data_IF_681793119357
#
_entry.id   IF_681793119357
#
_cell.length_a   1.000
_cell.length_b   1.000
_cell.length_c   1.000
_cell.angle_alpha   90.00
_cell.angle_beta   90.00
_cell.angle_gamma   90.00
#
_symmetry.space_group_name_H-M   'P 1'
#
loop_
_entity.id
_entity.type
_entity.pdbx_description
1 polymer ?
#
# COMPACT_ATOMS: atom_id res chain seq x y z
N UNK A 1 -28.43 -41.31 -43.78
CA UNK A 1 -27.26 -40.40 -43.39
C UNK A 1 -27.66 -39.40 -42.55
N UNK A 2 -27.00 -39.91 -41.39
CA UNK A 2 -26.93 -39.56 -40.30
C UNK A 2 -25.62 -38.47 -40.02
N UNK A 3 -25.33 -37.31 -40.43
CA UNK A 3 -23.90 -36.65 -40.49
C UNK A 3 -23.80 -36.41 -38.71
N UNK A 4 -22.92 -36.61 -38.21
CA UNK A 4 -22.55 -36.05 -36.88
C UNK A 4 -21.99 -34.92 -36.63
N UNK A 5 -22.08 -33.83 -36.65
CA UNK A 5 -20.99 -32.53 -36.67
C UNK A 5 -20.08 -32.85 -35.14
N UNK A 6 -19.18 -33.41 -35.16
CA UNK A 6 -17.77 -33.20 -34.20
C UNK A 6 -17.63 -31.30 -33.91
N UNK A 7 -17.99 -30.90 -32.84
CA UNK A 7 -17.58 -29.43 -31.90
C UNK A 7 -16.53 -29.67 -31.34
N UNK A 8 -14.97 -29.29 -32.44
CA UNK A 8 -13.78 -29.05 -31.45
C UNK A 8 -13.73 -27.56 -30.99
N UNK A 9 -13.96 -27.65 -29.69
CA UNK A 9 -14.06 -26.73 -28.49
C UNK A 9 -12.33 -26.46 -28.16
N UNK A 10 -11.66 -25.77 -29.36
CA UNK A 10 -10.55 -24.93 -28.72
C UNK A 10 -10.65 -24.85 -27.57
N UNK A 11 -10.03 -24.35 -26.33
CA UNK A 11 -9.87 -23.98 -24.97
C UNK A 11 -8.57 -22.69 -25.16
N UNK A 12 -9.43 -21.59 -25.31
CA UNK A 12 -8.31 -20.27 -25.66
C UNK A 12 -7.54 -20.24 -23.76
N UNK A 13 -6.75 -21.01 -24.28
CA UNK A 13 -5.53 -20.22 -22.60
C UNK A 13 -5.96 -18.81 -23.15
N UNK A 14 -6.96 -18.12 -22.03
CA UNK A 14 -6.63 -16.63 -21.71
C UNK A 14 -5.26 -16.63 -20.95
N UNK A 15 -4.35 -16.12 -21.52
CA UNK A 15 -3.25 -15.57 -21.10
C UNK A 15 -3.38 -14.59 -19.90
N UNK A 16 -2.91 -14.71 -18.82
CA UNK A 16 -3.74 -13.64 -17.58
C UNK A 16 -2.75 -12.47 -18.25
N UNK A 17 -3.58 -11.60 -18.90
CA UNK A 17 -2.96 -9.76 -18.97
C UNK A 17 -2.24 -9.39 -17.75
N UNK A 18 -0.90 -8.90 -18.12
CA UNK A 18 -0.28 -8.49 -17.02
C UNK A 18 -0.83 -6.72 -16.46
N UNK A 19 -1.26 -7.28 -15.44
CA UNK A 19 -1.93 -5.39 -14.46
C UNK A 19 -1.10 -5.25 -14.39
N UNK A 20 -0.69 -4.03 -13.88
CA UNK A 20 0.15 -2.82 -12.87
C UNK A 20 -1.22 -2.32 -12.02
N UNK A 21 -0.11 -1.74 -10.75
CA UNK A 21 -0.82 -1.04 -9.46
C UNK A 21 -0.05 0.15 -8.90
N UNK A 22 -0.54 1.12 -9.29
CA UNK A 22 0.13 2.58 -7.88
C UNK A 22 0.12 2.53 -6.69
N UNK A 23 1.02 2.89 -5.83
CA UNK A 23 1.04 2.61 -4.48
C UNK A 23 2.24 3.71 -4.31
N UNK A 24 1.35 5.07 -3.21
CA UNK A 24 2.25 5.73 -2.58
C UNK A 24 1.49 6.37 -1.14
N UNK A 25 2.41 7.20 -0.44
CA UNK A 25 1.51 7.64 0.57
C UNK A 25 2.58 9.06 1.22
N UNK A 26 2.02 9.53 2.44
CA UNK A 26 2.65 10.67 2.84
C UNK A 26 2.95 11.89 1.49
N UNK A 27 1.99 12.06 1.39
CA UNK A 27 1.48 12.98 0.10
C UNK A 27 2.03 14.62 0.42
N UNK A 28 1.98 14.70 2.38
CA UNK A 28 2.20 15.91 3.38
C UNK A 28 3.03 17.05 2.33
N UNK A 29 2.26 18.31 2.64
CA UNK A 29 3.69 18.94 2.89
C UNK A 29 4.49 19.41 0.99
N UNK A 30 3.35 19.98 -0.03
CA UNK A 30 3.69 20.31 -1.41
C UNK A 30 2.89 18.91 -2.44
N UNK A 31 1.71 18.17 -1.72
CA UNK A 31 1.32 17.28 -2.55
C UNK A 31 0.32 17.82 -3.45
N UNK A 32 -0.07 19.04 -3.68
CA UNK A 32 -1.08 19.35 -4.56
C UNK A 32 0.07 19.74 -6.18
N UNK A 33 1.46 19.77 -6.14
CA UNK A 33 2.36 19.89 -6.66
C UNK A 33 2.72 17.94 -7.08
N UNK A 34 3.07 17.19 -5.99
CA UNK A 34 3.67 15.80 -6.40
C UNK A 34 2.83 15.24 -6.65
N UNK A 35 1.39 15.18 -6.55
CA UNK A 35 0.65 13.78 -6.30
C UNK A 35 0.02 13.90 -7.85
N UNK A 36 -0.56 15.31 -8.86
CA UNK A 36 -0.61 14.94 -9.89
C UNK A 36 0.51 14.26 -11.25
N UNK A 37 1.61 14.66 -10.84
CA UNK A 37 3.05 14.31 -11.29
C UNK A 37 2.65 12.47 -11.20
N UNK A 38 2.27 11.73 -9.73
CA UNK A 38 2.23 10.77 -9.95
C UNK A 38 1.16 10.25 -10.80
N UNK A 39 0.03 10.72 -10.32
CA UNK A 39 -1.29 10.40 -11.12
C UNK A 39 -0.88 10.34 -12.57
N UNK A 40 0.19 11.13 -12.87
CA UNK A 40 0.15 11.05 -14.88
C UNK A 40 1.31 9.79 -14.58
N UNK A 41 2.09 9.56 -14.20
CA UNK A 41 2.67 8.50 -13.91
C UNK A 41 1.81 7.10 -13.85
N UNK A 42 1.06 7.08 -13.19
CA UNK A 42 0.20 5.74 -12.98
C UNK A 42 -0.86 5.89 -14.46
N UNK A 43 -1.55 6.96 -15.16
CA UNK A 43 -2.13 6.75 -16.21
C UNK A 43 -1.20 6.34 -17.34
N UNK A 44 0.06 6.86 -17.35
CA UNK A 44 1.00 6.28 -18.47
C UNK A 44 1.48 5.15 -17.94
N UNK A 45 1.30 4.42 -17.09
CA UNK A 45 1.60 2.98 -16.86
C UNK A 45 0.65 1.96 -16.93
N UNK A 46 -0.57 2.45 -17.14
CA UNK A 46 -1.96 2.06 -17.27
C UNK A 46 -2.47 1.17 -15.72
N UNK A 47 -1.82 2.30 -14.53
CA UNK A 47 -2.05 1.27 -13.47
C UNK A 47 -3.80 1.07 -13.31
N UNK A 48 -4.26 -0.18 -13.04
CA UNK A 48 -5.38 -0.60 -12.95
C UNK A 48 -6.33 0.11 -11.18
N UNK A 49 -5.45 0.31 -10.42
CA UNK A 49 -5.74 1.27 -9.50
C UNK A 49 -4.61 1.76 -8.79
N UNK A 50 -4.96 3.12 -7.89
CA UNK A 50 -3.71 3.61 -6.97
C UNK A 50 -4.40 3.55 -5.60
N UNK A 51 -3.26 3.54 -4.95
CA UNK A 51 -3.26 2.73 -3.30
C UNK A 51 -2.54 3.98 -2.65
N UNK A 52 -3.65 4.72 -1.48
CA UNK A 52 -2.63 5.73 -0.75
C UNK A 52 -2.52 5.38 0.43
N UNK A 53 -1.56 5.08 1.38
CA UNK A 53 -1.05 4.12 2.56
C UNK A 53 -0.96 5.58 3.65
N UNK A 54 -2.40 6.40 3.92
CA UNK A 54 -2.32 7.20 4.93
C UNK A 54 -1.28 8.24 5.00
N UNK A 55 -1.69 9.26 5.62
CA UNK A 55 -0.67 10.75 5.39
C UNK A 55 -0.98 11.78 4.93
N UNK A 56 -2.20 12.13 4.22
CA UNK A 56 -2.69 12.99 2.77
C UNK A 56 -2.08 14.79 3.11
N UNK A 57 -2.16 15.06 4.51
CA UNK A 57 -2.21 16.44 5.10
C UNK A 57 -1.33 16.80 5.90
N UNK A 58 -0.42 17.61 6.31
CA UNK A 58 0.00 17.58 7.24
C UNK A 58 -0.32 17.64 8.91
N UNK A 59 -1.73 18.51 8.50
CA UNK A 59 -2.45 18.55 9.96
C UNK A 59 -2.19 18.94 11.35
N UNK A 60 -0.74 18.50 11.69
CA UNK A 60 -0.01 19.63 12.75
C UNK A 60 0.79 20.80 12.27
N UNK A 61 0.60 20.91 11.01
CA UNK A 61 1.36 22.24 10.57
C UNK A 61 0.24 22.60 9.24
N UNK A 62 0.69 24.38 8.66
CA UNK A 62 0.38 24.26 7.29
C UNK A 62 1.08 23.81 6.21
N UNK A 63 0.65 23.18 4.97
CA UNK A 63 1.31 22.48 4.17
C UNK A 63 1.88 23.54 3.16
N UNK A 64 3.03 24.09 2.56
CA UNK A 64 3.09 24.91 1.59
C UNK A 64 2.65 25.14 0.57
N UNK A 65 2.30 24.07 -0.18
CA UNK A 65 1.48 24.44 -1.25
C UNK A 65 0.00 25.32 -0.74
N UNK A 66 -0.67 24.34 -0.13
CA UNK A 66 -2.10 25.23 0.50
C UNK A 66 -1.59 27.03 0.84
N UNK A 67 -0.68 27.15 1.66
CA UNK A 67 0.04 28.36 2.32
C UNK A 67 -0.02 29.29 1.22
N UNK A 68 0.87 28.77 -0.05
CA UNK A 68 1.20 29.67 -1.20
C UNK A 68 -0.03 29.90 -2.16
N UNK A 69 -1.16 29.19 -2.59
CA UNK A 69 -2.72 29.21 -3.12
C UNK A 69 -2.81 29.96 -2.18
N UNK A 70 -3.29 30.09 -1.18
CA UNK A 70 -4.23 31.02 -0.46
C UNK A 70 -4.37 32.15 -1.00
N UNK A 71 -5.61 32.73 -0.96
CA UNK A 71 -5.69 34.18 -0.82
C UNK A 71 -5.94 35.16 0.33
N UNK A 72 -6.17 33.82 1.50
CA UNK A 72 -6.37 35.00 3.05
C UNK A 72 -5.21 34.13 3.55
N UNK A 73 -4.54 34.61 4.46
CA UNK A 73 -3.35 33.57 5.14
C UNK A 73 -4.31 32.74 6.26
N UNK A 74 -3.85 31.26 6.09
CA UNK A 74 -4.66 29.83 6.99
C UNK A 74 -3.91 30.41 8.40
N UNK A 75 -4.91 30.08 9.38
CA UNK A 75 -4.85 29.85 10.61
C UNK A 75 -5.18 28.33 11.02
N UNK A 76 -3.96 27.72 11.86
CA UNK A 76 -3.85 26.24 12.21
C UNK A 76 -5.46 25.70 11.88
N UNK A 77 -6.31 26.60 12.46
CA UNK A 77 -7.81 25.88 12.81
C UNK A 77 -8.48 25.65 11.15
N UNK A 78 -8.44 27.39 10.54
CA UNK A 78 -9.12 27.27 9.06
C UNK A 78 -8.10 26.27 7.93
N UNK A 79 -6.67 25.79 8.36
CA UNK A 79 -6.29 24.97 7.30
C UNK A 79 -6.63 23.30 7.90
N UNK A 80 -7.27 23.48 9.41
CA UNK A 80 -7.17 21.63 9.59
C UNK A 80 -8.74 21.41 8.96
N UNK A 81 -9.59 22.42 9.37
CA UNK A 81 -11.18 22.64 8.49
C UNK A 81 -10.69 22.54 6.41
N UNK A 82 -9.75 22.87 6.15
CA UNK A 82 -10.19 22.77 5.05
C UNK A 82 -9.45 21.65 3.89
N UNK A 83 -8.53 20.93 4.93
CA UNK A 83 -6.96 20.03 4.17
C UNK A 83 -7.84 18.68 3.85
N UNK A 84 -8.88 18.23 4.08
CA UNK A 84 -9.58 17.13 3.70
C UNK A 84 -10.32 17.85 2.28
N UNK A 85 -10.68 18.40 2.13
CA UNK A 85 -11.29 18.52 1.17
C UNK A 85 -10.87 19.10 -0.16
N UNK A 86 -9.53 19.93 0.68
CA UNK A 86 -8.31 19.78 -0.41
C UNK A 86 -7.92 19.48 -0.93
N UNK A 87 -7.11 17.94 -0.04
CA UNK A 87 -6.70 16.82 -0.77
C UNK A 87 -7.38 16.27 -1.64
N UNK A 88 -9.06 16.00 -1.54
CA UNK A 88 -9.71 15.70 -2.20
C UNK A 88 -9.76 16.29 -4.12
N UNK A 89 -9.86 17.46 -3.66
CA UNK A 89 -9.64 18.56 -5.09
C UNK A 89 -8.59 17.86 -5.87
N UNK A 90 -7.13 18.17 -4.96
CA UNK A 90 -6.32 18.49 -5.65
C UNK A 90 -4.96 17.31 -6.02
N UNK A 91 -5.50 16.23 -4.86
CA UNK A 91 -4.26 15.15 -5.27
C UNK A 91 -5.24 13.92 -5.24
N UNK A 92 -6.74 13.65 -5.01
CA UNK A 92 -7.23 12.24 -5.45
C UNK A 92 -7.96 12.85 -7.01
N UNK A 93 -8.34 14.19 -6.68
CA UNK A 93 -8.83 14.41 -8.48
C UNK A 93 -7.84 13.98 -9.76
N UNK A 94 -6.63 14.56 -9.67
CA UNK A 94 -5.66 14.27 -10.51
C UNK A 94 -6.08 12.57 -11.17
N UNK A 95 -6.21 11.49 -10.14
CA UNK A 95 -6.31 10.31 -10.37
C UNK A 95 -7.24 9.45 -11.36
N UNK A 96 -8.34 10.31 -11.53
CA UNK A 96 -9.79 10.08 -12.33
C UNK A 96 -9.28 9.88 -13.66
N UNK A 97 -9.64 8.90 -14.75
CA UNK A 97 -10.81 7.82 -13.93
C UNK A 97 -9.87 6.57 -12.88
N UNK A 98 -8.89 6.34 -12.48
CA UNK A 98 -8.16 4.94 -11.90
C UNK A 98 -8.85 4.97 -10.54
N UNK A 99 -9.73 3.85 -10.26
CA UNK A 99 -9.78 3.77 -8.72
C UNK A 99 -8.70 3.84 -7.81
N UNK A 100 -9.21 4.12 -6.67
CA UNK A 100 -8.28 5.21 -5.29
C UNK A 100 -9.21 4.04 -4.36
N UNK A 101 -7.71 3.58 -3.58
CA UNK A 101 -8.32 2.94 -2.19
C UNK A 101 -7.29 4.00 -1.50
N UNK A 102 -8.03 3.79 -0.46
CA UNK A 102 -7.50 5.27 0.87
C UNK A 102 -7.01 3.83 1.92
N UNK A 103 -5.80 4.35 2.57
CA UNK A 103 -5.63 3.56 3.92
C UNK A 103 -5.26 4.95 4.67
N UNK A 104 -5.30 4.60 5.86
CA UNK A 104 -5.65 5.76 7.27
C UNK A 104 -4.03 6.28 7.76
N UNK A 105 -3.48 7.21 8.10
CA UNK A 105 -2.00 7.26 8.65
C UNK A 105 -2.12 8.35 9.29
N UNK A 106 -0.87 8.22 11.03
CA UNK A 106 -1.10 8.97 11.73
C UNK A 106 -1.74 10.79 11.90
N UNK A 107 -1.43 11.18 10.99
CA UNK A 107 -1.58 12.73 10.49
C UNK A 107 -3.19 12.77 10.44
N UNK A 108 -3.63 11.92 9.30
CA UNK A 108 -5.18 11.89 9.73
C UNK A 108 -5.89 12.17 10.93
N UNK A 109 -5.39 11.76 12.10
CA UNK A 109 -5.78 11.65 13.84
C UNK A 109 -5.05 12.72 14.54
N UNK A 110 -4.68 13.72 13.64
CA UNK A 110 -4.08 15.37 14.82
C UNK A 110 -5.09 16.00 15.40
N UNK A 111 -6.52 16.07 14.58
CA UNK A 111 -7.61 16.88 15.16
C UNK A 111 -8.56 15.62 14.76
N UNK A 112 -8.62 15.00 13.79
CA UNK A 112 -9.33 14.04 13.97
C UNK A 112 -9.89 12.58 14.35
N UNK A 113 -11.05 12.08 13.82
CA UNK A 113 -11.10 11.06 15.18
C UNK A 113 -11.43 9.76 13.57
N UNK A 114 -10.83 8.98 13.88
CA UNK A 114 -11.61 7.34 12.85
C UNK A 114 -13.00 7.62 12.48
N UNK A 115 -14.09 8.21 13.51
CA UNK A 115 -15.69 8.06 13.04
C UNK A 115 -15.44 9.64 11.94
N UNK A 116 -14.45 10.46 11.90
CA UNK A 116 -14.65 11.50 11.00
C UNK A 116 -14.04 11.05 9.77
N UNK A 117 -12.66 10.65 9.92
CA UNK A 117 -11.85 9.93 8.61
C UNK A 117 -13.35 9.16 7.54
N UNK A 118 -14.09 8.31 8.60
CA UNK A 118 -14.80 6.91 7.78
C UNK A 118 -16.12 7.90 7.13
N UNK A 119 -16.64 9.58 7.96
CA UNK A 119 -17.43 10.55 7.66
C UNK A 119 -17.20 10.90 6.17
N UNK A 120 -15.39 11.59 6.18
CA UNK A 120 -15.34 12.17 5.57
C UNK A 120 -14.97 11.01 4.03
N UNK A 121 -14.56 10.27 4.09
CA UNK A 121 -13.94 9.23 3.14
C UNK A 121 -14.73 7.65 2.88
N UNK A 122 -16.00 8.07 3.23
CA UNK A 122 -17.05 6.77 2.71
C UNK A 122 -16.92 6.24 1.45
N UNK A 123 -17.20 7.59 0.72
CA UNK A 123 -17.23 6.93 -1.13
C UNK A 123 -16.13 5.58 -1.31
N UNK A 124 -15.16 6.00 -0.66
CA UNK A 124 -13.65 5.53 -1.22
C UNK A 124 -13.50 4.43 -0.22
N UNK A 125 -13.97 4.17 1.36
CA UNK A 125 -14.16 3.16 1.98
C UNK A 125 -15.11 2.21 1.62
N UNK A 126 -16.31 2.06 1.19
CA UNK A 126 -17.24 1.58 0.42
C UNK A 126 -17.34 1.47 -0.84
N UNK A 127 -16.30 1.98 -1.60
CA UNK A 127 -16.18 1.45 -3.18
C UNK A 127 -16.71 -0.19 -3.56
N UNK A 128 -17.31 -0.80 -4.51
CA UNK A 128 -18.12 -1.46 -4.66
C UNK A 128 -17.26 -2.83 -4.38
N UNK A 129 -15.87 -2.83 -5.04
CA UNK A 129 -14.99 -3.94 -4.52
C UNK A 129 -14.66 -4.16 -3.33
N UNK A 130 -14.76 -3.29 -2.41
CA UNK A 130 -14.65 -3.22 -1.01
C UNK A 130 -15.68 -3.72 0.02
N UNK A 131 -16.82 -3.27 -1.01
CA UNK A 131 -18.22 -3.73 0.08
C UNK A 131 -18.53 -5.09 -0.23
N UNK A 132 -18.51 -5.53 -1.51
CA UNK A 132 -18.52 -7.04 -2.12
C UNK A 132 -17.84 -8.42 -1.56
N UNK A 133 -16.40 -7.45 -1.34
CA UNK A 133 -15.29 -8.65 -0.24
C UNK A 133 -16.29 -8.61 0.87
N UNK A 134 -16.06 -7.78 2.00
CA UNK A 134 -16.75 -7.38 2.82
C UNK A 134 -17.74 -8.69 3.25
N UNK A 135 -18.80 -8.22 1.86
CA UNK A 135 -19.99 -9.18 2.34
C UNK A 135 -19.30 -10.61 2.26
N UNK A 136 -19.09 -10.62 1.18
CA UNK A 136 -18.46 -12.38 0.88
C UNK A 136 -17.43 -12.66 1.93
N UNK A 137 -16.37 -11.84 3.20
CA UNK A 137 -16.08 -12.40 3.86
C UNK A 137 -17.48 -12.63 5.65
N UNK A 138 -18.21 -12.07 5.45
CA UNK A 138 -19.13 -11.97 6.62
C UNK A 138 -20.34 -10.78 5.94
N UNK A 139 -21.94 -11.93 5.52
CA UNK A 139 -22.75 -11.40 5.36
C UNK A 139 -23.66 -10.15 5.69
N UNK A 140 -23.10 -10.33 7.12
CA UNK A 140 -23.59 -8.79 7.93
C UNK A 140 -22.93 -8.37 8.14
N UNK A 141 -21.23 -8.15 7.83
CA UNK A 141 -20.43 -6.95 8.08
C UNK A 141 -21.04 -5.53 7.46
N UNK A 142 -21.94 -5.04 8.03
CA UNK A 142 -21.94 -3.71 6.90
C UNK A 142 -21.55 -2.35 7.49
N UNK A 143 -20.20 -2.81 8.53
CA UNK A 143 -19.73 -2.03 9.25
C UNK A 143 -18.63 -1.37 8.28
N UNK A 144 -18.43 0.20 8.38
CA UNK A 144 -17.74 0.54 7.13
C UNK A 144 -16.33 1.05 7.95
N UNK A 145 -14.96 0.68 7.93
CA UNK A 145 -13.50 0.56 8.67
C UNK A 145 -12.64 1.02 7.94
N UNK A 146 -11.55 1.64 8.54
CA UNK A 146 -10.46 2.18 7.47
C UNK A 146 -9.78 0.77 7.67
N UNK A 147 -9.95 0.19 8.10
CA UNK A 147 -9.11 -1.24 7.31
C UNK A 147 -9.83 -1.89 6.46
N UNK A 148 -9.71 -2.51 5.41
CA UNK A 148 -10.40 -3.57 4.73
C UNK A 148 -9.24 -4.01 3.89
N UNK A 149 -10.16 -5.46 2.76
CA UNK A 149 -9.27 -6.00 2.08
C UNK A 149 -10.14 -6.20 0.52
N UNK A 150 -9.70 -6.68 -0.73
CA UNK A 150 -10.33 -6.69 -1.61
C UNK A 150 -9.63 -7.81 -2.34
N UNK A 151 -9.83 -8.54 -3.34
CA UNK A 151 -8.83 -9.82 -4.28
C UNK A 151 -9.28 -8.98 -5.63
N UNK A 152 -8.47 -8.71 -6.39
CA UNK A 152 -8.30 -8.78 -7.86
C UNK A 152 -6.96 -9.26 -8.48
N UNK A 153 -7.47 -10.02 -9.55
CA UNK A 153 -6.49 -10.53 -10.20
C UNK A 153 -5.73 -11.99 -9.95
N UNK A 154 -5.74 -12.27 -8.72
CA UNK A 154 -5.39 -13.57 -7.98
C UNK A 154 -4.49 -13.04 -6.85
N UNK A 155 -4.61 -11.60 -6.57
CA UNK A 155 -4.05 -11.09 -5.09
C UNK A 155 -5.00 -10.64 -4.40
N UNK A 156 -4.94 -10.54 -3.06
CA UNK A 156 -5.87 -9.52 -2.06
C UNK A 156 -4.93 -8.91 -1.50
N UNK A 157 -5.46 -7.86 -1.54
CA UNK A 157 -5.23 -6.53 -1.49
C UNK A 157 -5.58 -5.99 0.42
N UNK A 158 -4.88 -6.36 0.96
CA UNK A 158 -4.91 -5.99 3.23
C UNK A 158 -4.92 -4.77 3.06
N UNK A 159 -5.47 -3.66 3.34
CA UNK A 159 -5.33 -2.47 3.94
C UNK A 159 -5.63 -2.22 5.19
N UNK A 160 -4.45 -2.12 6.19
CA UNK A 160 -4.35 -2.27 7.78
C UNK A 160 -4.54 -0.90 8.44
N UNK A 161 -4.90 -0.69 9.26
CA UNK A 161 -5.17 0.73 10.15
C UNK A 161 -3.93 0.16 10.93
N UNK A 162 -2.89 0.93 11.08
CA UNK A 162 -1.92 1.49 12.18
C UNK A 162 -1.89 3.00 12.47
N UNK A 163 -2.49 4.01 12.51
CA UNK A 163 -2.52 5.54 12.32
C UNK A 163 -2.33 5.61 13.71
N UNK A 164 -2.68 4.96 14.83
CA UNK A 164 -2.28 5.58 16.31
C UNK A 164 -2.36 4.13 17.05
N UNK A 165 -1.70 4.27 18.19
CA UNK A 165 -1.32 2.85 19.12
C UNK A 165 -2.58 2.52 19.63
N UNK A 166 -3.54 2.85 19.77
CA UNK A 166 -4.95 2.24 20.08
C UNK A 166 -5.80 1.19 18.44
N UNK A 167 -5.02 1.47 17.73
CA UNK A 167 -5.19 0.22 16.48
C UNK A 167 -4.51 -0.63 16.33
N UNK A 168 -4.46 -1.54 15.08
CA UNK A 168 -3.81 -2.48 15.29
C UNK A 168 -3.85 -3.55 16.70
N UNK A 169 -5.69 -3.64 16.99
CA UNK A 169 -6.00 -4.01 18.37
C UNK A 169 -5.51 -5.82 17.98
N UNK A 170 -6.68 -6.13 19.14
CA UNK A 170 -7.11 -7.70 19.12
C UNK A 170 -8.08 -8.06 18.02
N UNK A 171 -9.02 -7.25 17.79
CA UNK A 171 -10.04 -7.27 16.69
C UNK A 171 -9.67 -7.62 15.46
N UNK A 172 -8.72 -5.81 15.26
CA UNK A 172 -7.74 -6.40 13.73
C UNK A 172 -6.78 -7.32 13.20
N UNK A 173 -6.20 -8.04 14.36
CA UNK A 173 -5.11 -8.97 14.33
C UNK A 173 -5.78 -10.16 14.23
N UNK A 174 -7.47 -10.55 14.99
CA UNK A 174 -7.73 -11.68 14.27
C UNK A 174 -8.56 -11.96 13.18
N UNK A 175 -9.19 -10.34 13.10
CA UNK A 175 -9.73 -10.28 11.35
C UNK A 175 -8.66 -10.53 10.67
N UNK A 176 -7.46 -10.07 10.57
CA UNK A 176 -6.40 -10.00 9.29
C UNK A 176 -5.86 -11.79 9.70
N UNK A 177 -6.12 -12.44 10.54
CA UNK A 177 -5.70 -13.97 10.86
C UNK A 177 -6.54 -14.63 10.19
N UNK A 178 -7.96 -13.98 10.35
CA UNK A 178 -9.17 -15.21 9.67
C UNK A 178 -8.85 -14.82 7.90
N UNK A 179 -8.56 -13.15 7.59
CA UNK A 179 -8.76 -13.51 5.97
C UNK A 179 -7.05 -14.22 5.61
N UNK A 180 -5.96 -14.76 6.54
CA UNK A 180 -5.06 -15.05 6.18
C UNK A 180 -5.46 -17.23 6.05
N UNK A 181 -6.13 -16.99 6.96
CA UNK A 181 -6.68 -18.54 7.05
C UNK A 181 -7.68 -18.66 5.62
N UNK A 182 -8.45 -18.22 5.14
CA UNK A 182 -9.47 -18.13 4.07
C UNK A 182 -8.31 -18.19 2.79
N UNK A 183 -7.43 -16.94 2.44
CA UNK A 183 -6.70 -17.01 1.70
C UNK A 183 -6.19 -18.10 1.28
N UNK A 184 -5.25 -19.09 2.18
CA UNK A 184 -4.82 -20.02 2.27
C UNK A 184 -4.99 -21.12 1.55
N UNK A 185 -6.53 -21.34 1.90
CA UNK A 185 -7.43 -22.55 1.36
C UNK A 185 -7.92 -22.24 0.08
N UNK A 186 -7.89 -20.72 -0.07
CA UNK A 186 -8.57 -20.63 -1.90
C UNK A 186 -7.50 -20.54 -2.47
N UNK A 187 -7.67 -21.77 -3.85
CA UNK A 187 -6.68 -21.60 -5.09
C UNK A 187 -6.90 -20.64 -5.74
N UNK A 188 -7.59 -19.36 -5.72
CA UNK A 188 -7.79 -18.30 -6.42
C UNK A 188 -7.03 -17.09 -5.96
N UNK A 189 -6.55 -17.07 -5.11
CA UNK A 189 -5.60 -16.43 -4.40
C UNK A 189 -4.61 -17.03 -4.48
N UNK A 190 -3.24 -16.16 -5.34
CA UNK A 190 -2.10 -16.49 -5.55
C UNK A 190 -0.89 -15.76 -5.11
N UNK A 191 -1.33 -14.46 -4.64
CA UNK A 191 -0.56 -13.30 -3.45
C UNK A 191 -1.20 -12.65 -2.61
N UNK A 192 -0.63 -12.39 -1.63
CA UNK A 192 -1.28 -11.56 -0.57
C UNK A 192 -0.50 -10.23 -0.72
N UNK A 193 -0.72 -9.46 -0.56
CA UNK A 193 -0.43 -7.68 -0.44
C UNK A 193 -0.96 -6.94 0.68
N UNK A 194 -0.03 -7.18 1.81
CA UNK A 194 -0.61 -6.20 3.14
C UNK A 194 -0.28 -4.34 2.58
N UNK A 195 -0.84 -3.74 2.74
CA UNK A 195 -1.04 -2.55 2.72
C UNK A 195 -0.95 -1.12 4.42
N UNK A 196 -0.18 -0.96 4.88
CA UNK A 196 -0.50 -0.25 6.27
C UNK A 196 0.01 1.06 6.15
N UNK A 197 0.33 2.01 7.11
CA UNK A 197 0.95 3.66 7.01
C UNK A 197 2.60 3.11 7.67
N UNK A 198 2.36 2.96 9.23
CA UNK A 198 3.90 2.84 9.45
C UNK A 198 4.03 1.49 9.57
N UNK A 199 5.37 1.12 9.35
CA UNK A 199 6.22 0.16 8.95
C UNK A 199 6.05 -1.16 9.90
N UNK A 200 5.83 -2.27 9.87
CA UNK A 200 6.01 -3.33 10.47
C UNK A 200 7.12 -3.38 11.53
N UNK A 201 6.62 -4.19 12.82
CA UNK A 201 8.55 -3.64 13.30
C UNK A 201 9.65 -4.59 13.07
N UNK A 202 10.75 -3.66 13.45
CA UNK A 202 12.09 -4.09 13.32
C UNK A 202 12.59 -4.10 11.57
N UNK A 203 11.69 -3.05 10.83
CA UNK A 203 12.29 -2.74 9.70
C UNK A 203 13.54 -1.62 9.78
N UNK A 204 14.01 -1.39 8.47
CA UNK A 204 14.99 -0.08 8.60
C UNK A 204 14.64 0.99 9.67
N UNK A 205 13.82 1.77 9.11
CA UNK A 205 13.09 2.53 10.43
C UNK A 205 12.51 2.59 11.20
N UNK A 206 13.36 1.89 12.42
CA UNK A 206 13.11 1.67 13.63
C UNK A 206 12.38 2.65 14.22
N UNK A 207 13.04 3.96 14.52
CA UNK A 207 12.65 5.28 15.18
C UNK A 207 11.04 5.75 14.55
N UNK A 208 10.60 5.12 13.55
CA UNK A 208 9.40 5.68 12.73
C UNK A 208 8.44 4.80 11.66
N UNK A 209 8.23 3.59 12.89
CA UNK A 209 7.67 2.40 12.70
C UNK A 209 6.47 1.88 13.98
N UNK A 210 6.10 0.73 13.65
CA UNK A 210 5.41 0.27 14.78
C UNK A 210 6.18 -0.38 16.30
N UNK A 211 7.97 0.22 15.95
CA UNK A 211 8.70 0.16 16.80
C UNK A 211 8.14 1.17 18.28
N UNK A 212 7.82 2.20 17.74
CA UNK A 212 7.56 3.44 18.67
C UNK A 212 6.50 2.99 19.99
N UNK A 213 5.86 1.97 20.07
CA UNK A 213 4.95 1.65 21.26
C UNK A 213 5.43 0.38 21.34
N UNK A 214 4.93 -0.66 22.65
CA UNK A 214 5.05 -1.13 23.01
C UNK A 214 3.90 -2.44 22.50
N UNK A 215 2.54 -1.88 22.53
CA UNK A 215 1.36 -2.58 21.80
C UNK A 215 1.76 -3.10 20.05
N UNK A 216 2.41 -1.35 19.53
CA UNK A 216 2.71 -1.69 18.56
C UNK A 216 3.86 -2.70 17.64
N UNK A 217 4.81 -2.39 18.51
CA UNK A 217 5.43 -3.28 18.70
C UNK A 217 5.11 -5.14 18.85
N UNK A 218 4.29 -5.76 19.89
CA UNK A 218 3.61 -6.70 19.80
C UNK A 218 3.00 -7.12 19.09
N UNK A 219 1.84 -6.44 18.45
CA UNK A 219 0.84 -6.90 17.84
C UNK A 219 1.43 -7.23 17.13
N UNK A 220 2.47 -5.88 15.69
CA UNK A 220 2.95 -6.06 14.54
C UNK A 220 3.63 -7.10 14.51
N UNK A 221 4.47 -7.38 15.22
CA UNK A 221 5.23 -8.88 15.34
C UNK A 221 4.29 -10.00 15.48
N UNK A 222 3.30 -10.12 15.90
CA UNK A 222 2.15 -11.05 15.75
C UNK A 222 1.61 -11.26 13.70
N UNK A 223 1.54 -10.14 13.35
CA UNK A 223 0.79 -10.06 11.62
C UNK A 223 2.37 -10.22 11.18
N UNK A 224 3.61 -9.94 11.53
CA UNK A 224 4.84 -10.47 10.89
C UNK A 224 4.63 -11.82 10.61
N UNK A 225 4.42 -12.68 12.11
CA UNK A 225 4.32 -13.87 12.35
C UNK A 225 3.42 -14.94 11.52
N UNK A 226 2.39 -14.03 11.79
CA UNK A 226 1.33 -14.51 10.35
C UNK A 226 1.49 -14.82 9.19
N UNK A 227 2.52 -13.76 8.86
CA UNK A 227 2.11 -13.89 7.23
C UNK A 227 3.63 -14.70 6.79
N UNK A 228 4.64 -14.75 7.87
CA UNK A 228 5.67 -15.56 7.64
C UNK A 228 5.22 -17.08 7.85
N UNK A 229 4.42 -17.54 8.72
CA UNK A 229 3.60 -18.48 8.65
C UNK A 229 3.13 -19.16 7.39
N UNK A 230 1.73 -17.94 6.83
CA UNK A 230 1.07 -17.60 5.72
C UNK A 230 1.78 -18.61 4.65
N UNK A 231 3.00 -17.33 4.49
CA UNK A 231 4.00 -18.22 3.22
C UNK A 231 4.56 -19.66 3.36
N UNK A 232 4.69 -19.96 4.58
CA UNK A 232 5.37 -20.92 4.46
C UNK A 232 4.47 -21.87 4.27
N UNK A 233 3.44 -22.18 5.23
CA UNK A 233 2.33 -23.40 4.86
C UNK A 233 1.56 -23.34 2.96
N UNK A 234 1.44 -22.02 3.00
CA UNK A 234 0.79 -22.03 1.61
C UNK A 234 1.54 -22.18 0.50
N UNK A 235 2.98 -21.91 0.33
CA UNK A 235 4.27 -21.49 -0.73
C UNK A 235 3.18 -20.14 -1.46
N UNK A 236 2.63 -19.60 -0.96
CA UNK A 236 1.83 -17.87 -1.80
C UNK A 236 2.85 -16.98 -2.01
N UNK A 237 2.93 -16.11 -2.76
CA UNK A 237 3.53 -14.70 -2.23
C UNK A 237 3.21 -13.78 -1.42
N UNK A 238 4.00 -12.98 -0.55
CA UNK A 238 3.53 -12.08 0.06
C UNK A 238 4.58 -10.83 0.29
N UNK A 239 4.03 -9.96 0.24
CA UNK A 239 4.23 -8.33 0.15
C UNK A 239 3.70 -7.88 0.97
N UNK A 240 4.25 -6.58 1.66
CA UNK A 240 4.49 -6.09 2.72
C UNK A 240 5.10 -4.68 2.42
N UNK A 241 3.97 -3.68 2.22
CA UNK A 241 4.32 -2.04 1.82
C UNK A 241 3.72 -1.04 2.82
N UNK A 242 4.69 -0.27 3.32
CA UNK A 242 4.16 0.81 4.04
C UNK A 242 5.21 1.63 3.88
N UNK A 243 4.60 2.77 4.49
CA UNK A 243 4.79 4.57 3.72
C UNK A 243 5.34 5.08 5.24
N UNK A 244 4.73 6.41 5.74
CA UNK A 244 5.20 6.74 7.19
C UNK A 244 6.79 7.56 6.85
N UNK A 245 7.58 6.26 6.91
CA UNK A 245 9.58 6.51 6.57
C UNK A 245 9.02 7.84 5.38
N UNK A 246 9.93 8.48 5.15
CA UNK A 246 9.95 9.64 4.20
C UNK A 246 11.11 9.30 2.95
N UNK A 247 11.19 7.68 2.74
CA UNK A 247 12.35 7.12 2.10
C UNK A 247 11.56 5.80 1.39
N UNK A 248 12.10 5.78 0.55
CA UNK A 248 11.87 4.30 -0.24
C UNK A 248 12.95 3.10 0.13
N UNK A 249 12.79 2.12 0.41
CA UNK A 249 13.77 1.48 1.08
C UNK A 249 12.99 -0.04 0.45
N UNK A 250 13.73 -1.07 -0.06
CA UNK A 250 13.19 -2.56 -0.64
C UNK A 250 14.03 -3.06 0.28
N UNK A 251 13.17 -4.36 1.23
CA UNK A 251 14.11 -5.43 2.08
C UNK A 251 13.36 -6.72 1.55
N UNK A 252 14.66 -7.38 0.48
CA UNK A 252 14.10 -8.56 0.11
C UNK A 252 14.40 -9.76 1.29
N UNK A 253 13.49 -10.55 1.91
CA UNK A 253 13.86 -11.28 2.76
C UNK A 253 14.71 -12.47 2.00
N UNK A 254 15.82 -12.62 2.19
CA UNK A 254 16.55 -13.74 2.29
C UNK A 254 16.86 -14.68 3.44
N UNK A 255 16.56 -15.75 3.44
CA UNK A 255 16.80 -16.09 5.01
C UNK A 255 17.54 -16.45 5.88
N UNK A 256 17.08 -16.29 7.14
CA UNK A 256 17.97 -16.74 8.57
C UNK A 256 19.07 -15.09 8.87
N UNK A 257 18.30 -14.87 9.93
CA UNK A 257 19.87 -14.95 11.17
C UNK A 257 18.46 -14.37 12.28
N UNK A 258 18.35 -15.54 13.27
CA UNK A 258 18.26 -15.03 14.98
C UNK A 258 20.19 -15.05 15.33
N UNK A 259 20.16 -14.16 15.95
CA UNK A 259 21.38 -13.96 16.62
C UNK A 259 20.92 -12.34 17.74
N UNK A 260 20.96 -12.25 18.63
CA UNK A 260 21.35 -11.64 19.75
C UNK A 260 22.54 -10.74 19.45
N UNK A 261 23.00 -9.40 20.06
CA UNK A 261 23.36 -8.55 20.80
C UNK A 261 24.87 -7.54 20.63
N UNK A 262 24.90 -6.48 19.89
CA UNK A 262 25.67 -5.50 20.55
C UNK A 262 25.20 -4.24 20.09
N UNK A 263 24.85 -2.71 20.92
CA UNK A 263 25.01 -1.83 20.40
C UNK A 263 26.64 -1.53 20.09
N UNK A 264 26.33 -0.94 18.69
CA UNK A 264 27.37 0.38 18.38
C UNK A 264 26.90 0.70 17.09
N UNK A 265 26.50 1.47 17.29
CA UNK A 265 26.45 2.92 16.31
C UNK A 265 27.55 2.68 15.17
N UNK A 266 27.38 3.00 13.69
CA UNK A 266 28.42 3.16 12.74
C UNK A 266 27.29 2.87 11.30
N UNK A 267 27.11 3.88 10.55
CA UNK A 267 27.18 3.75 9.46
C UNK A 267 27.88 2.94 8.54
N UNK A 268 27.19 2.27 7.78
CA UNK A 268 27.49 1.13 6.34
C UNK A 268 26.87 1.00 5.47
N UNK A 269 26.87 1.61 4.60
CA UNK A 269 26.43 1.32 3.19
C UNK A 269 27.53 -0.35 2.79
N UNK A 270 26.44 -1.01 1.81
CA UNK A 270 27.67 -2.31 1.67
C UNK A 270 26.09 -3.15 0.39
N UNK A 271 26.62 -3.17 -0.91
CA UNK A 271 26.17 -3.40 -1.96
C UNK A 271 26.25 -5.54 -1.67
N UNK A 272 25.71 -5.98 -2.54
CA UNK A 272 25.81 -6.80 -3.77
C UNK A 272 26.51 -8.18 -3.34
N UNK A 273 26.32 -9.36 -3.74
CA UNK A 273 26.99 -10.66 -4.07
C UNK A 273 26.46 -11.33 -5.28
N UNK A 274 27.14 -11.47 -6.75
CA UNK A 274 26.33 -11.99 -7.65
C UNK A 274 26.48 -13.51 -7.41
N UNK A 275 25.53 -13.90 -8.56
CA UNK A 275 26.20 -15.60 -8.96
C UNK A 275 24.87 -15.52 -10.40
N UNK A 276 24.85 -16.54 -11.12
CA UNK A 276 24.80 -16.01 -13.14
C UNK A 276 23.16 -15.97 -13.07
N UNK A 277 22.65 -15.38 -13.95
CA UNK A 277 21.57 -15.78 -15.03
C UNK A 277 21.06 -16.87 -15.68
N UNK A 278 20.65 -17.70 -15.13
CA UNK A 278 19.92 -18.90 -15.69
C UNK A 278 18.05 -18.15 -16.43
N UNK A 279 17.75 -17.64 -16.75
CA UNK A 279 16.18 -17.71 -17.00
C UNK A 279 15.15 -18.21 -17.28
N UNK A 280 14.84 -17.24 -15.38
CA UNK A 280 13.05 -18.13 -15.46
C UNK A 280 12.28 -16.93 -15.98
N UNK A 281 11.47 -17.46 -16.42
CA UNK A 281 10.17 -16.19 -16.74
C UNK A 281 9.73 -16.22 -15.41
N UNK A 282 9.84 -15.85 -14.25
CA UNK A 282 9.18 -15.84 -12.93
C UNK A 282 8.80 -14.52 -12.77
N UNK A 283 7.67 -14.23 -12.97
CA UNK A 283 6.17 -13.11 -13.32
C UNK A 283 5.88 -12.35 -11.71
N UNK A 284 7.19 -12.24 -11.13
CA UNK A 284 7.84 -11.33 -9.74
C UNK A 284 7.27 -10.05 -9.82
N UNK A 285 6.02 -9.75 -8.87
CA UNK A 285 5.62 -8.00 -8.97
C UNK A 285 7.02 -7.50 -8.86
N UNK A 286 7.25 -6.46 -10.23
CA UNK A 286 8.61 -5.45 -10.12
C UNK A 286 8.05 -4.18 -9.26
N UNK A 287 8.28 -3.62 -8.44
CA UNK A 287 8.31 -2.43 -8.12
C UNK A 287 8.86 -1.42 -8.74
N UNK A 288 8.47 -0.53 -9.90
CA UNK A 288 9.57 0.09 -10.45
C UNK A 288 9.21 1.59 -9.63
N UNK A 289 10.08 2.22 -9.53
CA UNK A 289 10.22 3.77 -9.19
C UNK A 289 9.66 4.49 -10.45
N UNK A 290 9.21 5.63 -10.31
CA UNK A 290 9.21 6.62 -11.84
C UNK A 290 10.21 6.97 -11.91
N UNK A 291 11.05 7.58 -13.00
CA UNK A 291 11.74 8.21 -13.03
C UNK A 291 11.56 9.45 -13.63
N UNK A 292 12.41 10.51 -12.28
CA UNK A 292 12.53 11.63 -13.01
C UNK A 292 13.43 11.81 -14.81
N UNK A 293 12.40 12.95 -15.47
CA UNK A 293 12.73 13.39 -16.39
C UNK A 293 13.86 13.21 -17.26
N UNK A 294 14.21 14.05 -18.41
CA UNK A 294 14.82 13.32 -19.70
C UNK A 294 16.24 13.01 -19.22
N UNK A 295 16.94 12.04 -19.34
CA UNK A 295 18.24 12.30 -20.11
C UNK A 295 18.77 13.34 -21.13
N UNK A 296 19.17 14.64 -21.09
CA UNK A 296 19.84 15.00 -22.45
C UNK A 296 20.88 14.15 -22.70
N UNK A 297 20.67 13.72 -24.07
CA UNK A 297 21.65 13.76 -24.60
C UNK A 297 23.23 13.98 -24.81
N UNK A 298 23.98 13.87 -24.24
CA UNK A 298 25.18 14.78 -24.39
C UNK A 298 26.41 13.62 -24.70
N UNK A 299 26.36 13.40 -25.74
CA UNK A 299 27.32 12.92 -26.65
C UNK A 299 29.27 13.91 -26.06
N UNK A 300 30.27 12.62 -25.14
CA UNK A 300 31.57 13.01 -25.27
C UNK A 300 32.21 11.69 -25.73
N UNK A 301 32.63 11.03 -26.62
CA UNK A 301 33.68 9.81 -27.05
C UNK A 301 34.91 10.66 -26.18
N UNK A 302 35.95 9.89 -25.82
CA UNK A 302 37.39 9.29 -26.26
C UNK A 302 38.29 9.48 -24.78
N UNK A 303 39.35 8.62 -25.03
CA UNK A 303 39.86 7.64 -26.06
C UNK A 303 39.82 6.27 -25.10
#
# INVERSE_FOLDING_TARGET
MRTTFLLLCFATSISAQTWRFAVAGDSRNCGDVVMPAIAAGAKADHAAFYWHLGDFRALYKLDEDMVREAKTPFTILSYQSAAWPDFIRYQLQPFAPIPIFLGIGNHEMVQHTRGDYVMQFGDWLTRPEIVRQRLADDANDHVVRPYYHWIQGGVDFITMDNASQDMFDFPQVAWVRRILARDAADPQVKTVVVGMHAALPHSLGCDHSMNESAQGEYSGSQVYRELLQFRAASNKKVYVIASHSHFCTRRCSAGNHHRHGRRDSLSAAGYDAGLPARARTDRRLRISHGHRGPRRHDHVRFP
#
